data_IF_823133429713
#
_entry.id   IF_823133429713
#
_cell.length_a   1.000
_cell.length_b   1.000
_cell.length_c   1.000
_cell.angle_alpha   90.00
_cell.angle_beta   90.00
_cell.angle_gamma   90.00
#
_symmetry.space_group_name_H-M   'P 1'
#
loop_
_entity.id
_entity.type
_entity.pdbx_description
1 polymer ?
#
# COMPACT_ATOMS: atom_id res chain seq x y z
N UNK A 1 0.95 -7.41 -6.11
CA UNK A 1 -0.05 -6.34 -5.83
C UNK A 1 -1.21 -6.48 -4.23
N UNK A 2 -0.84 -6.32 -3.33
CA UNK A 2 -0.87 -6.05 -2.08
C UNK A 2 -2.49 -5.12 -2.01
N UNK A 3 -3.01 -4.97 -1.29
CA UNK A 3 -4.66 -4.28 -0.97
C UNK A 3 -4.44 -3.97 0.27
N UNK A 4 -4.06 -3.06 0.73
CA UNK A 4 -5.15 -2.47 2.26
C UNK A 4 -6.17 -2.05 2.05
N UNK A 5 -6.82 -2.38 2.75
CA UNK A 5 -8.38 -1.96 3.05
C UNK A 5 -8.14 -1.18 4.95
N UNK A 6 -8.88 -0.40 4.82
CA UNK A 6 -8.85 0.28 6.18
C UNK A 6 -10.48 0.35 6.52
N UNK A 7 -11.08 -0.46 7.59
CA UNK A 7 -12.85 0.12 8.01
C UNK A 7 -12.75 0.18 9.51
N UNK A 8 -12.48 1.35 10.14
CA UNK A 8 -13.36 1.73 11.53
C UNK A 8 -14.57 1.76 11.26
N UNK A 9 -15.80 1.69 12.34
CA UNK A 9 -16.77 2.56 12.96
C UNK A 9 -16.78 2.52 14.51
N UNK A 10 -15.58 1.39 14.94
CA UNK A 10 -15.41 1.53 16.24
C UNK A 10 -14.10 0.92 16.68
N UNK A 11 -13.50 1.81 17.58
CA UNK A 11 -11.77 1.86 17.83
C UNK A 11 -11.16 0.68 17.77
N UNK A 12 -10.83 0.43 16.48
CA UNK A 12 -9.94 -1.26 16.30
C UNK A 12 -9.87 -0.62 14.76
N UNK A 13 -8.85 -0.61 14.31
CA UNK A 13 -7.62 -0.58 12.58
C UNK A 13 -7.73 -2.16 12.31
N UNK A 14 -8.69 -2.17 11.45
CA UNK A 14 -9.26 -3.50 10.40
C UNK A 14 -7.65 -3.21 9.25
N UNK A 15 -6.32 -4.12 9.16
CA UNK A 15 -5.74 -3.77 7.90
C UNK A 15 -6.04 -4.89 7.32
N UNK A 16 -6.91 -5.04 6.01
CA UNK A 16 -6.78 -6.81 5.28
C UNK A 16 -5.68 -6.22 4.42
N UNK A 17 -5.20 -7.08 4.13
CA UNK A 17 -3.56 -7.52 3.01
C UNK A 17 -4.59 -8.85 2.10
N UNK A 18 -4.78 -8.01 0.89
CA UNK A 18 -5.35 -9.84 -0.02
C UNK A 18 -3.36 -9.56 -0.66
N UNK A 19 -2.48 -10.69 -0.05
CA UNK A 19 -1.41 -10.91 -0.52
C UNK A 19 -2.11 -11.42 -2.51
N UNK A 20 -1.22 -11.00 -3.03
CA UNK A 20 -1.13 -11.80 -4.18
C UNK A 20 -1.81 -12.84 -4.59
N UNK A 21 -3.05 -13.16 -5.46
CA UNK A 21 -3.23 -14.01 -6.25
C UNK A 21 -3.20 -13.45 -7.50
N UNK A 22 -2.50 -14.55 -8.22
CA UNK A 22 -1.79 -14.57 -9.55
C UNK A 22 -3.12 -14.09 -10.66
N UNK A 23 -4.28 -14.48 -10.29
CA UNK A 23 -5.22 -13.93 -11.41
C UNK A 23 -6.92 -13.10 -10.73
N UNK A 24 -6.47 -12.61 -9.74
CA UNK A 24 -7.49 -11.92 -8.93
C UNK A 24 -7.91 -10.54 -10.67
N UNK A 25 -8.73 -10.15 -11.39
CA UNK A 25 -9.05 -9.03 -12.07
C UNK A 25 -9.51 -8.43 -11.85
N UNK A 26 -9.17 -6.99 -12.49
CA UNK A 26 -9.00 -5.63 -11.95
C UNK A 26 -10.51 -5.35 -11.05
N UNK A 27 -11.44 -5.67 -12.07
CA UNK A 27 -12.62 -5.89 -11.07
C UNK A 27 -13.59 -6.78 -10.11
N UNK A 28 -12.58 -7.50 -9.92
CA UNK A 28 -12.79 -8.30 -8.60
C UNK A 28 -12.08 -7.44 -7.36
N UNK A 29 -10.79 -6.72 -7.83
CA UNK A 29 -10.45 -6.27 -6.57
C UNK A 29 -10.91 -5.30 -5.89
N UNK A 30 -11.58 -4.43 -6.87
CA UNK A 30 -12.46 -3.48 -6.78
C UNK A 30 -13.82 -3.74 -6.13
N UNK A 31 -14.44 -4.48 -6.28
CA UNK A 31 -15.54 -5.42 -5.87
C UNK A 31 -15.13 -5.89 -4.61
N UNK A 32 -14.12 -6.22 -3.85
CA UNK A 32 -13.66 -6.69 -3.00
C UNK A 32 -13.99 -5.79 -1.83
N UNK A 33 -13.10 -4.43 -2.28
CA UNK A 33 -13.07 -3.19 -1.80
C UNK A 33 -14.52 -2.39 -1.24
N UNK A 34 -15.09 -2.32 -2.09
CA UNK A 34 -16.42 -2.24 -1.71
C UNK A 34 -17.33 -3.27 -1.07
N UNK A 35 -17.49 -4.43 -1.09
CA UNK A 35 -18.23 -5.24 -0.46
C UNK A 35 -17.73 -5.09 1.16
N UNK A 36 -16.37 -5.06 1.48
CA UNK A 36 -15.40 -5.05 2.53
C UNK A 36 -15.85 -3.31 3.28
N UNK A 37 -16.82 -2.83 2.84
CA UNK A 37 -17.22 -0.91 2.77
C UNK A 37 -15.73 -0.18 3.28
N UNK A 38 -14.62 -0.23 2.41
CA UNK A 38 -13.38 0.06 2.61
C UNK A 38 -13.54 1.57 2.70
N UNK A 39 -13.09 2.37 3.30
CA UNK A 39 -12.58 3.22 3.74
C UNK A 39 -11.42 4.27 3.06
N UNK A 40 -10.13 3.59 3.00
CA UNK A 40 -9.27 3.73 1.73
C UNK A 40 -9.10 2.20 0.99
N UNK A 41 -8.09 2.70 -0.09
CA UNK A 41 -8.03 1.28 -1.08
C UNK A 41 -6.40 1.69 -1.90
N UNK A 42 -5.31 0.77 -1.08
CA UNK A 42 -3.91 1.26 -1.23
C UNK A 42 -3.77 -0.12 -2.51
N UNK A 43 -3.09 0.01 -3.68
CA UNK A 43 -2.79 -0.92 -4.45
C UNK A 43 -1.45 -0.77 -5.13
N UNK A 44 -0.52 -1.97 -4.08
CA UNK A 44 1.18 -1.61 -4.46
C UNK A 44 1.40 -2.75 -5.60
N UNK A 45 2.31 -2.16 -5.80
CA UNK A 45 2.77 -2.73 -7.70
C UNK A 45 4.49 -2.87 -7.36
N UNK A 46 5.17 -3.28 -8.24
CA UNK A 46 6.37 -3.12 -8.78
C UNK A 46 6.51 -2.79 -10.44
N UNK A 47 6.98 -1.54 -11.09
CA UNK A 47 6.69 -1.25 -12.11
C UNK A 47 7.38 -1.82 -13.41
N UNK A 48 7.59 -2.01 -14.33
CA UNK A 48 8.58 -2.31 -15.05
C UNK A 48 8.16 -1.31 -17.13
N UNK A 49 9.69 -1.28 -16.87
CA UNK A 49 9.33 -0.48 -18.63
C UNK A 49 10.60 -1.27 -19.54
N UNK A 50 10.36 -0.77 -20.73
CA UNK A 50 11.13 -1.71 -21.60
C UNK A 50 12.89 -1.79 -21.23
N UNK A 51 13.52 -3.22 -21.26
CA UNK A 51 14.47 -3.23 -20.74
C UNK A 51 15.87 -2.90 -21.54
N UNK A 52 15.45 -1.85 -22.58
CA UNK A 52 16.04 -1.02 -23.07
C UNK A 52 17.16 0.02 -22.64
N UNK A 53 15.53 0.70 -21.36
CA UNK A 53 15.82 1.37 -20.74
C UNK A 53 16.11 0.89 -18.81
N UNK A 54 17.07 0.66 -18.59
CA UNK A 54 17.25 -0.04 -17.18
C UNK A 54 17.67 0.91 -16.03
N UNK A 55 18.31 2.41 -16.74
CA UNK A 55 18.09 3.36 -16.05
C UNK A 55 17.15 3.49 -15.26
N UNK A 56 15.56 3.61 -15.62
CA UNK A 56 14.92 4.21 -15.20
C UNK A 56 14.70 3.18 -13.70
N UNK A 57 14.61 3.88 -12.53
CA UNK A 57 14.26 3.56 -11.41
C UNK A 57 13.68 4.56 -10.11
N UNK A 58 12.82 4.24 -9.20
CA UNK A 58 12.26 5.23 -8.73
C UNK A 58 11.07 4.96 -8.36
N UNK A 59 10.29 5.71 -6.96
CA UNK A 59 9.04 5.62 -6.70
C UNK A 59 8.53 6.32 -7.10
N UNK A 60 7.01 5.72 -7.93
CA UNK A 60 5.51 6.42 -8.51
C UNK A 60 4.46 6.59 -7.41
N UNK A 61 3.68 7.40 -7.23
CA UNK A 61 2.78 6.83 -6.80
C UNK A 61 1.37 7.95 -7.34
N UNK A 62 0.44 7.35 -7.60
CA UNK A 62 -1.11 7.67 -8.55
C UNK A 62 -1.90 7.64 -7.48
N UNK A 63 -2.88 8.73 -8.47
CA UNK A 63 -4.50 9.12 -7.50
C UNK A 63 -5.08 9.41 -8.82
N UNK A 64 -6.23 9.28 -8.73
CA UNK A 64 -7.24 9.70 -9.36
C UNK A 64 -8.20 10.93 -9.76
N UNK A 65 -9.98 10.63 -8.91
CA UNK A 65 -10.46 11.37 -8.33
C UNK A 65 -10.68 11.99 -6.99
N UNK A 66 -9.89 11.14 -6.25
CA UNK A 66 -9.60 11.58 -4.48
C UNK A 66 -7.98 10.70 -4.21
N UNK A 67 -7.90 11.11 -3.16
CA UNK A 67 -6.46 10.33 -2.86
C UNK A 67 -5.14 11.07 -2.94
N UNK A 68 -5.40 12.30 -3.06
CA UNK A 68 -3.88 12.85 -3.92
C UNK A 68 -3.03 13.44 -2.77
N UNK A 69 -3.79 13.76 -1.15
CA UNK A 69 -3.35 13.76 0.03
C UNK A 69 -2.54 12.68 0.48
N UNK A 70 -3.58 11.39 0.23
CA UNK A 70 -3.09 10.31 0.79
C UNK A 70 -1.95 9.74 -0.32
N UNK A 71 -1.71 9.74 -1.46
CA UNK A 71 -0.61 9.47 -2.36
C UNK A 71 0.85 10.39 -1.94
N UNK A 72 0.29 11.84 -1.71
CA UNK A 72 1.55 12.34 -0.81
C UNK A 72 2.03 12.25 -0.19
N UNK A 73 1.50 12.08 1.17
CA UNK A 73 1.61 11.33 2.15
C UNK A 73 2.67 10.22 2.91
N UNK A 74 1.64 9.51 1.51
CA UNK A 74 2.24 7.83 1.72
C UNK A 74 3.87 7.95 1.03
N UNK A 75 3.67 8.38 -0.27
CA UNK A 75 4.86 9.05 -1.16
C UNK A 75 6.30 9.35 -0.10
N UNK A 76 6.13 10.78 0.31
CA UNK A 76 6.77 11.55 0.93
C UNK A 76 7.76 10.57 2.48
N UNK A 77 6.80 9.55 2.71
CA UNK A 77 6.87 8.64 4.05
C UNK A 77 7.81 7.52 3.26
N UNK A 78 7.45 6.90 2.16
CA UNK A 78 8.67 6.04 1.32
C UNK A 78 10.00 6.34 1.24
N UNK A 79 9.76 7.79 0.56
CA UNK A 79 10.79 8.27 0.17
C UNK A 79 12.09 8.70 1.43
N UNK A 80 11.72 9.12 2.54
CA UNK A 80 12.39 9.56 3.67
C UNK A 80 12.82 7.88 4.16
N UNK A 81 12.08 7.28 4.40
CA UNK A 81 12.43 5.64 5.15
C UNK A 81 13.85 5.08 4.14
N UNK A 82 13.50 4.87 2.32
CA UNK A 82 13.94 3.98 1.97
C UNK A 82 14.69 4.85 0.97
N UNK A 83 14.91 6.02 0.94
CA UNK A 83 16.30 6.92 0.02
C UNK A 83 15.76 6.39 -1.50
N UNK A 84 14.79 5.91 -1.68
CA UNK A 84 14.66 5.74 -3.45
C UNK A 84 14.36 6.95 -4.55
N UNK A 85 14.43 6.84 -5.29
CA UNK A 85 14.51 8.31 -6.21
C UNK A 85 12.96 8.55 -6.53
N UNK A 86 13.04 9.68 -6.44
CA UNK A 86 11.50 10.63 -7.00
C UNK A 86 10.65 10.59 -8.19
N UNK A 87 10.20 9.47 -8.53
CA UNK A 87 9.85 9.93 -9.60
C UNK A 87 7.97 10.47 -9.82
N UNK A 88 7.79 11.32 -8.49
CA UNK A 88 6.70 12.20 -7.97
C UNK A 88 5.10 11.23 -7.68
N UNK A 89 4.79 12.14 -7.64
CA UNK A 89 3.07 12.01 -7.57
C UNK A 89 2.62 11.96 -8.45
N UNK A 90 1.57 11.35 -9.25
CA UNK A 90 0.90 11.85 -11.01
C UNK A 90 -0.48 11.34 -10.65
N UNK A 91 -1.66 12.12 -11.27
CA UNK A 91 -2.92 11.49 -11.69
C UNK A 91 -3.03 10.21 -12.43
N UNK A 92 -3.59 9.43 -12.82
CA UNK A 92 -3.51 8.40 -13.66
C UNK A 92 -5.13 7.70 -13.66
N UNK A 93 -5.55 7.20 -14.59
CA UNK A 93 -6.92 6.35 -15.20
C UNK A 93 -7.21 4.98 -14.40
N UNK A 94 -5.94 4.59 -14.12
CA UNK A 94 -5.93 3.12 -13.62
C UNK A 94 -7.54 2.53 -13.52
N UNK A 95 -7.88 1.65 -13.44
CA UNK A 95 -9.11 0.93 -13.20
C UNK A 95 -9.08 0.87 -12.12
N UNK A 96 -8.83 0.15 -11.01
CA UNK A 96 -8.56 0.17 -9.38
C UNK A 96 -8.99 1.58 -9.07
N UNK A 97 -8.38 2.71 -9.32
CA UNK A 97 -8.36 4.14 -9.20
C UNK A 97 -9.71 4.07 -9.79
N UNK A 98 -10.10 4.00 -10.62
CA UNK A 98 -11.45 4.72 -11.53
C UNK A 98 -12.99 4.21 -10.63
N UNK A 99 -12.25 2.84 -10.48
CA UNK A 99 -13.88 2.27 -10.28
C UNK A 99 -13.62 2.09 -8.41
N UNK A 100 -13.22 2.31 -7.82
CA UNK A 100 -13.08 2.28 -6.53
C UNK A 100 -14.44 3.73 -6.06
N UNK A 101 -15.20 3.67 -4.99
CA UNK A 101 -15.73 4.58 -4.36
C UNK A 101 -15.15 5.25 -2.93
N UNK A 102 -13.93 4.74 -2.92
CA UNK A 102 -13.57 5.21 -1.16
C UNK A 102 -11.90 6.31 -1.97
N UNK A 103 -11.20 6.04 -1.00
CA UNK A 103 -10.00 7.18 -1.10
C UNK A 103 -9.22 5.96 -2.01
N UNK A 104 -8.56 6.18 -2.85
CA UNK A 104 -7.54 5.55 -3.52
C UNK A 104 -6.38 5.57 -4.22
N UNK A 105 -5.48 4.78 -4.06
CA UNK A 105 -3.84 5.11 -4.45
C UNK A 105 -3.66 3.82 -5.21
N UNK A 106 -2.30 4.14 -6.07
CA UNK A 106 -1.45 3.08 -6.72
C UNK A 106 0.26 3.39 -5.98
N UNK A 107 0.64 2.67 -6.00
CA UNK A 107 2.39 2.86 -5.25
C UNK A 107 3.28 1.99 -6.19
N UNK A 108 4.01 2.06 -6.97
CA UNK A 108 4.74 1.80 -7.68
C UNK A 108 5.74 1.75 -6.85
N UNK A 109 6.68 0.92 -6.55
CA UNK A 109 7.72 0.89 -5.54
C UNK A 109 8.72 0.51 -5.98
N UNK A 110 9.08 0.79 -7.23
CA UNK A 110 10.08 0.24 -8.06
C UNK A 110 10.02 -0.20 -9.03
N UNK A 111 11.27 -0.35 -9.82
CA UNK A 111 10.93 -1.33 -11.34
C UNK A 111 11.82 -2.14 -11.70
N UNK A 112 11.43 -3.25 -11.77
CA UNK A 112 11.85 -4.96 -12.04
C UNK A 112 12.70 -5.15 -13.02
N UNK A 113 12.49 -3.96 -14.15
CA UNK A 113 13.75 -3.69 -15.14
C UNK A 113 14.42 -2.71 -15.03
N UNK A 114 14.68 -2.05 -13.84
CA UNK A 114 15.89 -1.16 -13.55
C UNK A 114 17.08 -1.98 -12.96
N UNK A 115 18.28 -1.63 -13.57
CA UNK A 115 19.53 -2.26 -13.20
C UNK A 115 19.96 -2.16 -11.54
N UNK A 116 19.34 -0.73 -10.98
CA UNK A 116 19.68 -0.87 -9.64
C UNK A 116 18.25 -0.91 -8.60
N UNK A 117 17.27 -0.73 -8.86
CA UNK A 117 16.07 -1.24 -8.23
C UNK A 117 15.53 -2.60 -8.27
N UNK A 118 15.71 -3.25 -9.28
CA UNK A 118 15.19 -4.78 -9.29
C UNK A 118 16.16 -5.46 -8.39
N UNK A 119 17.32 -5.24 -8.41
CA UNK A 119 18.10 -5.91 -7.22
C UNK A 119 17.55 -5.76 -5.35
N UNK A 120 16.79 -4.55 -5.15
CA UNK A 120 16.98 -4.30 -4.26
C UNK A 120 15.59 -4.37 -3.95
N UNK A 121 14.49 -4.60 -4.50
CA UNK A 121 13.04 -5.46 -5.35
C UNK A 121 13.18 -6.82 -4.53
N UNK A 122 13.84 -7.73 -4.77
CA UNK A 122 14.35 -8.94 -4.71
C UNK A 122 14.68 -9.32 -2.83
N UNK A 123 15.30 -8.16 -2.99
CA UNK A 123 15.76 -8.34 -0.64
C UNK A 123 14.72 -8.48 -0.06
N UNK A 124 14.41 -8.80 0.94
CA UNK A 124 13.63 -9.36 1.93
C UNK A 124 13.04 -8.16 2.74
N UNK A 125 14.50 -7.37 2.77
CA UNK A 125 14.54 -6.35 3.96
C UNK A 125 14.01 -5.18 3.23
N UNK A 126 14.28 -5.10 2.24
CA UNK A 126 13.60 -3.96 1.64
C UNK A 126 12.51 -3.67 1.13
N UNK A 127 11.63 -4.94 0.91
CA UNK A 127 10.12 -5.35 0.61
C UNK A 127 9.37 -4.76 2.18
N UNK A 128 10.45 -5.36 2.94
CA UNK A 128 9.95 -5.17 4.66
C UNK A 128 10.00 -3.41 4.85
N UNK A 129 10.73 -2.97 4.98
CA UNK A 129 10.94 -1.40 4.95
C UNK A 129 10.10 -0.69 4.10
N UNK A 130 9.55 -1.01 2.51
CA UNK A 130 8.53 -0.12 1.87
C UNK A 130 7.66 -0.84 2.65
N UNK A 131 7.18 -1.78 2.79
CA UNK A 131 5.96 -1.84 3.39
C UNK A 131 4.96 -1.17 4.56
N UNK A 132 6.40 -1.11 5.70
CA UNK A 132 6.43 -0.52 6.61
C UNK A 132 6.13 0.94 6.44
N UNK A 133 6.97 1.27 5.52
CA UNK A 133 6.80 3.23 5.11
C UNK A 133 5.63 3.27 4.71
N UNK A 134 5.23 2.18 3.76
CA UNK A 134 3.21 2.42 3.49
C UNK A 134 2.47 2.69 4.62
N UNK A 135 2.56 1.66 5.34
CA UNK A 135 1.96 1.76 6.63
C UNK A 135 1.65 2.60 7.46
N UNK A 136 3.14 3.37 7.42
CA UNK A 136 3.19 4.30 8.42
C UNK A 136 2.56 5.68 7.53
N UNK A 137 3.02 5.67 6.52
CA UNK A 137 2.56 7.07 5.58
C UNK A 137 0.89 7.16 5.45
N UNK A 138 -0.10 5.81 5.93
CA UNK A 138 -1.69 5.39 5.89
C UNK A 138 -1.86 5.82 7.05
N UNK A 139 -0.85 5.56 7.99
CA UNK A 139 -1.57 5.67 9.79
C UNK A 139 -1.18 7.39 10.09
N UNK A 140 -0.75 8.28 9.44
CA UNK A 140 -0.10 9.37 9.62
C UNK A 140 -1.25 10.01 8.82
N UNK A 141 -1.43 10.06 7.23
CA UNK A 141 -2.39 10.58 6.43
C UNK A 141 -3.72 10.69 7.66
N UNK A 142 -3.51 9.62 8.34
CA UNK A 142 -4.99 8.68 9.17
C UNK A 142 -5.35 10.15 10.57
N UNK A 143 -4.10 10.67 10.47
CA UNK A 143 -4.08 11.43 12.01
C UNK A 143 -4.52 10.95 13.24
N UNK A 144 -3.88 9.26 13.45
CA UNK A 144 -3.88 8.74 14.66
C UNK A 144 -2.95 9.20 15.64
N UNK A 145 -3.67 10.07 16.09
CA UNK A 145 -2.86 10.75 17.69
C UNK A 145 -1.69 11.99 17.39
N UNK A 146 -2.52 13.47 16.98
CA UNK A 146 -1.78 14.36 17.08
C UNK A 146 -0.14 14.75 16.78
N UNK A 147 -0.01 15.15 16.23
CA UNK A 147 1.80 15.11 14.98
C UNK A 147 2.81 15.71 15.84
N UNK A 148 2.71 16.40 16.89
CA UNK A 148 3.93 16.75 17.84
C UNK A 148 4.76 15.77 18.72
N UNK A 149 4.47 14.39 18.56
CA UNK A 149 4.94 13.40 19.35
C UNK A 149 6.02 12.55 18.90
N UNK A 150 6.41 12.25 17.48
CA UNK A 150 7.56 11.09 17.21
C UNK A 150 8.28 11.70 16.50
N UNK A 151 9.60 11.60 17.83
CA UNK A 151 10.80 11.90 17.14
C UNK A 151 11.90 11.14 16.80
N UNK A 152 12.49 11.32 15.89
CA UNK A 152 13.11 10.07 15.16
C UNK A 152 13.94 9.12 15.79
N UNK A 153 13.67 9.03 17.20
CA UNK A 153 14.02 7.42 18.60
C UNK A 153 13.02 7.37 19.06
N UNK A 154 11.76 7.89 18.89
CA UNK A 154 10.44 6.98 20.10
C UNK A 154 10.31 5.71 19.16
N UNK A 155 10.74 4.55 19.95
CA UNK A 155 10.11 3.07 20.07
C UNK A 155 8.56 3.68 20.21
N UNK A 156 7.95 3.01 18.94
CA UNK A 156 6.64 2.55 19.24
C UNK A 156 6.31 2.17 21.01
N UNK A 157 5.69 2.30 21.56
CA UNK A 157 5.78 2.21 23.05
C UNK A 157 4.53 2.56 23.31
N UNK A 158 3.46 1.28 23.52
CA UNK A 158 1.97 0.93 23.66
C UNK A 158 0.89 1.09 22.89
N UNK A 159 0.78 0.91 22.13
CA UNK A 159 -0.43 0.20 21.43
C UNK A 159 -0.82 -0.77 20.01
N UNK A 160 0.31 -0.26 19.16
CA UNK A 160 0.38 -1.18 18.20
C UNK A 160 1.17 -1.89 18.06
N UNK A 161 1.28 -3.15 18.53
CA UNK A 161 1.71 -4.35 18.82
C UNK A 161 2.27 -4.66 17.67
N UNK A 162 3.30 -5.28 17.24
CA UNK A 162 3.63 -5.58 15.58
C UNK A 162 3.19 -7.00 15.99
N UNK A 163 3.54 -7.65 17.13
CA UNK A 163 2.90 -8.85 17.77
C UNK A 163 1.38 -8.90 17.56
N UNK A 164 0.42 -8.27 17.27
CA UNK A 164 -0.44 -8.24 16.85
C UNK A 164 -1.24 -8.48 15.31
N UNK A 165 0.30 -7.81 14.44
CA UNK A 165 -0.01 -8.29 13.15
C UNK A 165 -0.04 -9.76 13.26
N UNK A 166 -1.22 -10.60 13.97
CA UNK A 166 -0.85 -12.01 14.12
C UNK A 166 -1.14 -12.37 12.85
N UNK A 167 -0.42 -12.94 12.18
CA UNK A 167 -0.34 -13.49 10.68
C UNK A 167 -1.43 -13.28 9.76
N UNK A 168 -1.70 -12.83 9.09
CA UNK A 168 -2.43 -12.64 7.24
C UNK A 168 -1.38 -13.13 7.11
N UNK A 169 -0.60 -13.76 6.75
CA UNK A 169 0.62 -14.80 6.11
C UNK A 169 -0.88 -16.15 5.68
N UNK A 170 -1.12 -16.02 4.50
CA UNK A 170 -2.38 -17.13 3.94
C UNK A 170 -1.93 -18.21 4.43
N UNK A 171 -2.86 -19.34 4.46
CA UNK A 171 -2.80 -20.47 4.50
C UNK A 171 -3.86 -20.80 3.31
N UNK A 172 -5.02 -20.26 2.83
CA UNK A 172 -6.36 -20.04 1.91
C UNK A 172 -7.01 -19.91 2.58
N UNK A 173 -8.18 -19.14 2.01
CA UNK A 173 -9.12 -18.10 2.46
C UNK A 173 -9.45 -17.73 3.79
N UNK A 174 -9.01 -16.73 4.23
CA UNK A 174 -10.01 -16.33 5.71
C UNK A 174 -11.38 -16.45 5.29
N UNK A 175 -12.13 -17.58 6.12
CA UNK A 175 -13.23 -18.08 6.19
C UNK A 175 -13.87 -16.14 6.46
N UNK A 176 -13.64 -15.40 6.72
CA UNK A 176 -14.16 -13.65 6.61
C UNK A 176 -14.56 -13.70 4.77
N UNK A 177 -13.30 -13.99 3.97
CA UNK A 177 -13.87 -13.98 2.56
C UNK A 177 -14.87 -14.98 1.70
N UNK A 178 -15.10 -15.62 2.68
CA UNK A 178 -15.98 -16.62 2.04
C UNK A 178 -17.92 -15.69 2.70
N UNK A 179 -17.69 -15.23 4.13
CA UNK A 179 -18.93 -14.62 3.83
C UNK A 179 -19.24 -13.19 3.19
N UNK A 180 -18.46 -13.21 2.44
CA UNK A 180 -18.61 -12.19 1.59
C UNK A 180 -18.61 -12.37 -0.16
N UNK A 181 -18.70 -13.83 -0.13
CA UNK A 181 -18.96 -14.37 -1.35
C UNK A 181 -18.02 -14.28 -2.42
N UNK A 182 -16.52 -14.33 -2.11
CA UNK A 182 -15.89 -13.92 -2.63
C UNK A 182 -14.89 -15.42 -3.00
N UNK A 183 -15.65 -16.69 -4.17
CA UNK A 183 -14.78 -17.17 -3.85
C UNK A 183 -13.15 -17.56 -4.51
#
# INVERSE_FOLDING_TARGET
MLIVIYTPPRQMAHFYTLVAMPHLGLATRVQIAKRMNATLFVSIHANAISMSRPEVNGLETYYFSSGENLARTVHERVLQETGIGDLKVRKARFYVLRYTEMLSILVEVGFLTGQNGAPKLAEPAYRSQTAAAIARGIMQYLQVGNPQAIAPNTELSRGVSFSKMKKVLCPCLDPALKLYGIE
#
